data_IF_151374439267
#
_entry.id   IF_151374439267
#
_cell.length_a   1.000
_cell.length_b   1.000
_cell.length_c   1.000
_cell.angle_alpha   90.00
_cell.angle_beta   90.00
_cell.angle_gamma   90.00
#
_symmetry.space_group_name_H-M   'P 1'
#
loop_
_entity.id
_entity.type
_entity.pdbx_description
1 polymer ?
#
# COMPACT_ATOMS: atom_id res chain seq x y z
N UNK A 1 1.76 0.76 -2.63
CA UNK A 1 0.79 1.34 -1.97
C UNK A 1 1.17 0.90 -0.63
N UNK A 2 1.11 1.06 0.87
CA UNK A 2 1.40 0.64 2.19
C UNK A 2 0.61 1.92 2.83
N UNK A 3 -0.70 0.92 3.65
CA UNK A 3 -1.79 1.12 4.12
C UNK A 3 -1.09 0.80 5.80
N UNK A 4 -1.35 1.65 6.43
CA UNK A 4 -0.72 1.88 7.90
C UNK A 4 -1.73 1.19 8.72
N UNK A 5 -1.87 0.06 9.30
CA UNK A 5 -2.83 -1.00 9.94
C UNK A 5 -3.26 -0.47 11.72
N UNK A 6 -1.81 0.32 12.24
CA UNK A 6 -2.18 0.40 13.39
C UNK A 6 -1.58 1.77 14.06
N UNK A 7 -1.95 2.77 13.31
CA UNK A 7 -1.46 4.35 13.28
C UNK A 7 -3.17 4.69 13.52
N UNK A 8 -2.82 5.63 14.92
CA UNK A 8 -3.97 6.33 15.61
C UNK A 8 -3.42 7.81 14.85
N UNK A 9 -4.61 8.71 13.94
CA UNK A 9 -4.73 9.80 13.53
C UNK A 9 -4.70 10.56 14.48
N UNK A 10 -5.07 10.35 15.48
CA UNK A 10 -5.50 11.67 16.61
C UNK A 10 -3.78 11.65 17.08
N UNK A 11 -3.55 10.64 17.60
CA UNK A 11 -2.40 10.55 18.87
C UNK A 11 -1.23 10.68 17.90
N UNK A 12 -0.69 9.85 16.70
CA UNK A 12 -0.12 9.78 15.91
C UNK A 12 0.27 11.07 15.26
N UNK A 13 1.71 10.66 14.79
CA UNK A 13 2.39 12.12 13.57
C UNK A 13 1.78 11.53 12.85
N UNK A 14 1.83 12.29 11.57
CA UNK A 14 1.16 12.20 10.59
C UNK A 14 2.57 11.86 9.89
N UNK A 15 2.34 10.85 8.55
CA UNK A 15 3.70 10.69 7.48
C UNK A 15 3.52 11.94 6.43
N UNK A 16 4.78 12.55 6.21
CA UNK A 16 4.95 13.21 5.24
C UNK A 16 5.21 12.89 3.84
N UNK A 17 6.65 12.72 4.34
CA UNK A 17 7.30 12.01 3.05
C UNK A 17 9.05 11.77 3.24
N UNK A 18 9.38 10.75 2.60
CA UNK A 18 10.27 10.99 3.04
C UNK A 18 11.00 9.76 4.15
N UNK A 19 10.02 9.15 4.40
CA UNK A 19 9.75 7.84 5.32
C UNK A 19 10.01 6.64 5.09
N UNK A 20 11.45 6.03 5.38
CA UNK A 20 11.66 5.08 5.14
C UNK A 20 10.89 3.57 5.65
N UNK A 21 11.03 2.92 4.29
CA UNK A 21 10.11 1.47 4.65
C UNK A 21 11.36 0.58 4.91
N UNK A 22 10.61 -0.20 6.16
CA UNK A 22 11.12 -1.72 6.56
C UNK A 22 9.99 -2.98 5.64
N UNK A 23 11.16 -3.88 5.71
CA UNK A 23 10.33 -5.36 5.80
C UNK A 23 11.19 -6.38 6.11
N UNK A 24 10.37 -7.00 7.34
CA UNK A 24 11.03 -8.03 7.95
C UNK A 24 11.95 -7.73 8.58
N UNK A 25 12.20 -6.39 9.06
CA UNK A 25 13.19 -5.52 9.55
C UNK A 25 14.43 -4.80 9.08
N UNK A 26 14.32 -4.91 7.94
CA UNK A 26 15.17 -4.60 6.65
C UNK A 26 14.87 -3.23 6.03
N UNK A 27 16.04 -2.25 5.86
CA UNK A 27 15.42 -1.12 4.83
C UNK A 27 15.55 -1.30 3.59
N UNK A 28 14.07 -0.99 2.86
CA UNK A 28 14.01 -1.51 1.80
C UNK A 28 13.86 -0.63 0.83
N UNK A 29 13.05 0.89 1.24
CA UNK A 29 12.65 1.72 0.77
C UNK A 29 12.45 2.95 1.31
N UNK A 30 11.99 3.97 0.82
CA UNK A 30 11.35 5.01 1.11
C UNK A 30 10.34 6.19 0.35
N UNK A 31 9.59 6.45 1.23
CA UNK A 31 7.88 6.73 1.04
C UNK A 31 8.42 8.14 0.04
N UNK A 32 7.66 8.07 -0.82
CA UNK A 32 7.55 9.28 -1.89
C UNK A 32 6.36 10.48 -1.43
N UNK A 33 5.47 9.82 -1.25
CA UNK A 33 4.29 10.27 -0.77
C UNK A 33 3.42 9.88 -0.14
N UNK A 34 2.42 10.38 0.86
CA UNK A 34 2.09 10.11 2.11
C UNK A 34 0.32 10.99 2.14
N UNK A 35 -0.88 10.01 2.17
CA UNK A 35 -2.13 10.85 2.10
C UNK A 35 -2.76 10.28 3.49
N UNK A 36 -3.52 10.85 3.76
CA UNK A 36 -4.96 9.85 4.89
C UNK A 36 -6.24 10.11 3.43
N UNK A 37 -6.20 8.38 3.79
CA UNK A 37 -7.58 7.88 2.88
C UNK A 37 -9.05 8.02 3.67
N UNK A 38 -9.90 8.79 3.47
CA UNK A 38 -11.47 9.01 3.91
C UNK A 38 -11.90 7.66 3.96
N UNK A 39 -11.69 6.89 2.91
CA UNK A 39 -12.62 5.54 2.73
C UNK A 39 -12.28 4.48 3.33
N UNK A 40 -10.96 4.52 3.82
CA UNK A 40 -10.07 3.70 4.22
C UNK A 40 -10.04 3.79 5.55
N UNK A 41 -10.17 5.34 6.59
CA UNK A 41 -9.71 6.10 7.65
C UNK A 41 -8.72 5.31 7.93
N UNK A 42 -7.40 5.60 6.87
CA UNK A 42 -6.23 5.46 7.20
C UNK A 42 -5.36 5.75 6.56
N UNK A 43 -4.01 6.15 7.13
CA UNK A 43 -3.09 6.94 6.16
C UNK A 43 -2.40 5.91 5.20
N UNK A 44 -2.42 6.25 4.07
CA UNK A 44 -1.78 5.50 3.08
C UNK A 44 -0.77 6.24 2.57
N UNK A 45 0.53 5.21 2.51
CA UNK A 45 1.60 6.06 1.52
C UNK A 45 1.98 5.57 0.26
N UNK A 46 2.88 5.93 -0.62
CA UNK A 46 3.30 5.58 -1.48
C UNK A 46 4.58 5.51 -1.70
N UNK A 47 5.72 4.46 -2.06
CA UNK A 47 7.09 4.64 -2.13
C UNK A 47 7.70 3.63 -2.99
N UNK A 48 8.82 3.65 -3.13
CA UNK A 48 9.20 2.77 -4.19
C UNK A 48 10.48 1.56 -2.82
N UNK A 49 10.11 0.42 -3.32
CA UNK A 49 10.97 -0.85 -2.63
C UNK A 49 11.67 -1.05 -3.91
N UNK A 50 13.06 -1.18 -3.02
CA UNK A 50 14.71 -1.84 -3.68
C UNK A 50 15.29 -2.78 -2.66
N UNK A 51 15.23 -3.84 -3.23
CA UNK A 51 15.72 -4.78 -2.05
C UNK A 51 17.14 -4.68 -2.34
N UNK A 52 18.19 -4.50 -1.89
CA UNK A 52 19.47 -4.84 -1.54
C UNK A 52 19.77 -6.60 -1.52
N UNK A 53 19.52 -7.56 -2.78
CA UNK A 53 20.15 -8.87 -2.37
C UNK A 53 21.57 -8.81 -2.24
N UNK A 54 22.10 -7.68 -2.40
CA UNK A 54 23.67 -7.63 -2.25
C UNK A 54 24.53 -6.17 -2.52
N UNK A 55 25.39 -5.46 -1.79
CA UNK A 55 25.74 -4.32 -1.89
C UNK A 55 25.98 -3.80 -3.74
N UNK A 56 24.69 -3.38 -3.97
CA UNK A 56 25.49 -2.83 -5.67
C UNK A 56 24.63 -3.55 -6.47
N UNK A 57 23.40 -4.83 -6.21
CA UNK A 57 22.60 -5.24 -7.24
C UNK A 57 21.51 -5.34 -6.96
N UNK A 58 20.37 -4.76 -7.81
CA UNK A 58 19.27 -4.54 -7.31
C UNK A 58 18.62 -6.39 -7.45
N UNK A 59 17.92 -6.26 -6.73
CA UNK A 59 17.07 -7.61 -6.06
C UNK A 59 16.19 -8.07 -7.00
N UNK A 60 15.30 -9.12 -7.67
CA UNK A 60 14.27 -9.37 -8.08
C UNK A 60 13.08 -9.08 -7.71
N UNK A 61 12.41 -8.17 -8.15
CA UNK A 61 11.19 -7.67 -7.20
C UNK A 61 9.71 -8.58 -8.05
N UNK A 62 9.17 -9.36 -7.01
CA UNK A 62 8.00 -10.08 -7.80
C UNK A 62 6.91 -10.38 -6.78
N UNK A 63 5.50 -9.64 -7.55
CA UNK A 63 4.45 -9.78 -6.97
C UNK A 63 4.14 -10.02 -5.60
N UNK A 64 5.07 -11.71 -5.51
CA UNK A 64 4.80 -12.63 -4.03
C UNK A 64 5.79 -11.49 -3.12
N UNK A 65 6.75 -11.50 -3.86
CA UNK A 65 7.82 -10.73 -2.56
C UNK A 65 6.81 -9.51 -1.85
N UNK A 66 6.25 -9.16 -2.76
CA UNK A 66 5.67 -7.53 -1.96
C UNK A 66 4.12 -7.91 -1.23
N UNK A 67 3.66 -9.08 -1.76
CA UNK A 67 2.48 -8.88 -1.15
C UNK A 67 2.49 -10.25 0.40
N UNK A 68 3.86 -10.99 0.32
CA UNK A 68 3.88 -12.03 1.46
C UNK A 68 4.74 -11.15 2.79
N UNK A 69 5.34 -9.85 2.59
CA UNK A 69 6.25 -9.71 3.26
C UNK A 69 5.68 -8.67 4.57
N UNK A 70 6.16 -8.73 5.78
CA UNK A 70 5.75 -7.82 6.80
C UNK A 70 6.44 -6.26 6.97
N UNK A 71 5.68 -5.64 6.58
CA UNK A 71 6.27 -4.47 6.24
C UNK A 71 5.84 -3.36 7.34
N UNK A 72 6.82 -2.39 7.32
CA UNK A 72 6.56 -1.31 8.98
C UNK A 72 7.33 0.02 7.64
N UNK A 73 6.65 1.40 8.27
CA UNK A 73 6.68 2.78 7.69
C UNK A 73 7.41 3.59 9.00
N UNK A 74 8.78 3.91 8.81
CA UNK A 74 9.10 4.85 10.47
C UNK A 74 8.92 6.12 10.04
N UNK A 75 7.86 6.41 10.84
CA UNK A 75 7.83 7.79 11.14
C UNK A 75 7.64 8.78 12.46
N UNK A 76 8.68 9.61 11.69
CA UNK A 76 9.37 10.01 12.99
C UNK A 76 10.35 9.47 13.98
N UNK A 77 10.77 8.06 13.83
CA UNK A 77 11.62 7.40 14.88
C UNK A 77 10.11 6.56 15.28
N UNK A 78 8.63 6.43 15.47
CA UNK A 78 8.21 5.17 15.29
C UNK A 78 7.89 4.32 14.37
N UNK A 79 8.00 3.14 14.84
CA UNK A 79 7.27 2.26 13.65
C UNK A 79 6.17 1.12 13.36
N UNK A 80 5.60 2.17 12.45
CA UNK A 80 4.13 1.34 12.44
C UNK A 80 3.87 0.64 11.04
N UNK A 81 3.33 -0.87 12.13
CA UNK A 81 2.50 -2.24 10.71
C UNK A 81 1.91 -0.97 9.56
N UNK A 82 2.79 -2.02 8.56
CA UNK A 82 2.01 -1.02 6.74
C UNK A 82 1.50 -2.69 6.57
N UNK A 83 0.68 -2.57 5.87
CA UNK A 83 -0.04 -3.29 4.36
C UNK A 83 0.22 -3.23 3.34
N UNK A 84 1.45 -3.96 2.67
CA UNK A 84 1.95 -3.38 1.20
C UNK A 84 0.64 -3.98 0.08
N UNK A 85 0.29 -3.06 -0.98
CA UNK A 85 -0.81 -3.08 -2.22
C UNK A 85 0.27 -3.17 -3.36
N UNK A 86 -0.55 -3.63 -4.19
CA UNK A 86 0.60 -3.30 -5.36
C UNK A 86 -1.29 -2.42 -6.48
N UNK A 87 -1.79 -2.71 -5.88
CA UNK A 87 -3.26 -1.60 -6.65
C UNK A 87 -4.06 -1.14 -5.73
N UNK A 88 -4.32 -0.12 -6.02
CA UNK A 88 -5.48 0.49 -5.11
C UNK A 88 -6.65 -0.26 -4.90
N UNK A 89 -7.38 0.21 -3.44
CA UNK A 89 -8.94 -0.20 -2.76
C UNK A 89 -9.23 0.46 -4.22
N UNK A 90 -10.35 -0.87 -5.05
CA UNK A 90 -11.54 -0.46 -5.60
C UNK A 90 -12.47 -0.11 -4.51
N UNK A 91 -13.02 1.28 -4.78
CA UNK A 91 -13.47 2.11 -3.99
C UNK A 91 -15.46 1.30 -4.11
N UNK A 92 -16.25 0.81 -3.62
CA UNK A 92 -17.28 0.25 -3.32
C UNK A 92 -18.37 0.74 -4.58
N UNK A 93 -17.65 2.13 -4.69
CA UNK A 93 -18.49 2.98 -6.02
C UNK A 93 -18.15 2.18 -7.58
N UNK A 94 -16.85 1.84 -7.45
CA UNK A 94 -16.56 1.43 -8.91
C UNK A 94 -16.87 -0.24 -8.61
N UNK A 95 -16.85 -0.68 -7.70
CA UNK A 95 -17.21 -2.12 -7.74
C UNK A 95 -18.71 -2.13 -7.80
N UNK A 96 -19.67 -1.43 -7.35
CA UNK A 96 -21.08 -1.22 -7.81
C UNK A 96 -21.29 -1.03 -9.27
N UNK A 97 -20.73 -0.53 -9.79
CA UNK A 97 -20.54 0.49 -11.24
C UNK A 97 -20.37 -1.01 -12.25
N UNK A 98 -19.30 -1.51 -11.83
CA UNK A 98 -18.54 -2.90 -12.04
C UNK A 98 -19.53 -4.30 -12.28
N UNK A 99 -20.20 -4.34 -11.09
CA UNK A 99 -21.61 -5.40 -11.26
C UNK A 99 -22.45 -5.18 -11.96
N UNK A 100 -22.87 -3.57 -12.09
CA UNK A 100 -24.15 -3.00 -13.14
C UNK A 100 -23.69 -3.58 -14.13
N UNK A 101 -22.31 -2.75 -14.73
CA UNK A 101 -21.67 -2.89 -16.79
C UNK A 101 -21.81 -4.83 -16.77
N UNK A 102 -21.16 -5.34 -15.44
CA UNK A 102 -21.15 -6.76 -16.34
C UNK A 102 -22.70 -7.79 -16.06
N UNK A 103 -23.35 -7.33 -15.23
CA UNK A 103 -25.13 -7.22 -15.46
C UNK A 103 -25.36 -7.07 -16.33
N UNK A 104 -25.24 -5.69 -17.11
CA UNK A 104 -25.79 -5.27 -18.82
C UNK A 104 -25.69 -6.08 -19.49
N UNK A 105 -23.90 -6.91 -19.41
CA UNK A 105 -23.26 -7.77 -20.48
C UNK A 105 -24.14 -8.83 -20.64
N UNK A 106 -24.10 -9.35 -19.31
CA UNK A 106 -24.89 -11.14 -19.51
C UNK A 106 -26.26 -10.43 -20.12
N UNK A 107 -27.24 -9.62 -19.98
CA UNK A 107 -28.17 -9.92 -20.79
C UNK A 107 -28.41 -9.52 -22.21
N UNK A 108 -27.45 -8.93 -22.09
CA UNK A 108 -27.17 -8.66 -23.81
C UNK A 108 -26.81 -10.29 -24.63
N UNK A 109 -25.93 -10.82 -23.47
CA UNK A 109 -25.28 -12.40 -24.66
C UNK A 109 -26.22 -13.41 -24.49
N UNK A 110 -27.92 -13.11 -23.66
CA UNK A 110 -29.15 -14.30 -23.12
C UNK A 110 -29.93 -13.70 -24.17
N UNK A 111 -29.99 -12.68 -25.57
CA UNK A 111 -30.87 -12.58 -26.15
C UNK A 111 -30.31 -13.07 -27.92
#
# INVERSE_FOLDING_TARGET
>A
MLVLEDHDTELDLWPWWGEPIYRNGELVGVTTSSAFSYTLERHVCLGFVSPLSQPGTPGIITPDFINRGDYEVDIAGQRYPAKAKLYPFSSLFTQQRRRKDDMELSNFQGK
#
